data_IF_011718428181
#
_entry.id   IF_011718428181
#
_cell.length_a   1.000
_cell.length_b   1.000
_cell.length_c   1.000
_cell.angle_alpha   90.00
_cell.angle_beta   90.00
_cell.angle_gamma   90.00
#
_symmetry.space_group_name_H-M   'P 1'
#
loop_
_entity.id
_entity.type
_entity.pdbx_description
1 polymer ?
#
# COMPACT_ATOMS: atom_id res chain seq x y z
N UNK A 1 6.10 0.77 -5.35
CA UNK A 1 6.90 1.76 -5.97
C UNK A 1 6.16 1.96 -7.36
N UNK A 2 6.48 0.66 -7.80
CA UNK A 2 5.81 0.64 -9.53
C UNK A 2 4.49 0.68 -9.87
N UNK A 3 3.58 0.54 -8.86
CA UNK A 3 2.21 1.02 -8.92
C UNK A 3 1.92 2.53 -8.79
N UNK A 4 2.23 3.17 -7.84
CA UNK A 4 2.54 4.53 -7.55
C UNK A 4 3.24 5.24 -9.06
N UNK A 5 4.04 4.78 -9.40
CA UNK A 5 4.86 5.74 -10.80
C UNK A 5 4.12 5.53 -12.13
N UNK A 6 3.14 4.43 -12.12
CA UNK A 6 2.43 4.44 -12.91
C UNK A 6 0.98 5.30 -12.68
N UNK A 7 0.09 5.30 -12.00
CA UNK A 7 -0.71 6.20 -11.12
C UNK A 7 -0.33 7.13 -11.46
N UNK A 8 0.82 7.73 -10.78
CA UNK A 8 1.23 9.27 -11.21
C UNK A 8 1.75 9.29 -12.82
N UNK A 9 2.15 8.19 -13.54
CA UNK A 9 2.38 8.75 -15.22
C UNK A 9 0.95 8.43 -15.85
N UNK A 10 -0.03 7.97 -15.30
CA UNK A 10 -1.26 8.04 -15.86
C UNK A 10 -2.18 9.83 -15.61
N UNK A 11 -1.62 10.28 -14.36
CA UNK A 11 -2.26 11.91 -14.10
C UNK A 11 -1.54 12.80 -14.56
N UNK A 12 -0.27 12.91 -14.94
CA UNK A 12 0.53 13.71 -15.68
C UNK A 12 1.20 13.53 -17.04
N UNK A 13 0.67 12.21 -17.62
CA UNK A 13 0.72 11.58 -19.12
C UNK A 13 2.44 11.75 -19.08
N UNK A 14 3.60 11.86 -17.72
CA UNK A 14 4.69 11.61 -17.83
C UNK A 14 5.28 10.82 -16.83
N UNK A 15 6.06 9.64 -17.58
CA UNK A 15 6.73 8.80 -16.10
C UNK A 15 7.67 9.64 -14.90
N UNK A 16 7.71 9.69 -13.53
CA UNK A 16 8.06 10.27 -13.17
C UNK A 16 9.89 9.82 -13.32
N UNK A 17 10.80 10.46 -13.51
CA UNK A 17 12.41 10.37 -13.69
C UNK A 17 12.47 9.64 -12.27
N UNK A 18 14.30 9.04 -12.63
CA UNK A 18 14.83 8.43 -11.84
C UNK A 18 15.03 8.89 -10.79
N UNK A 19 15.53 10.56 -10.37
CA UNK A 19 15.58 10.78 -9.33
C UNK A 19 14.39 10.78 -8.39
N UNK A 20 13.41 11.05 -8.70
CA UNK A 20 12.02 10.80 -7.68
C UNK A 20 11.71 9.65 -7.35
N UNK A 21 12.12 8.55 -8.34
CA UNK A 21 11.57 7.37 -7.86
C UNK A 21 13.22 6.55 -6.78
N UNK A 22 14.10 7.06 -6.73
CA UNK A 22 15.00 6.91 -5.41
C UNK A 22 14.88 8.09 -4.45
N UNK A 23 14.42 8.93 -4.64
CA UNK A 23 13.82 9.92 -3.57
C UNK A 23 12.78 8.75 -2.68
N UNK A 24 11.94 8.41 -3.91
CA UNK A 24 10.33 7.54 -2.92
C UNK A 24 10.73 6.36 -2.29
N UNK A 25 11.85 5.69 -2.82
CA UNK A 25 12.55 4.37 -2.28
C UNK A 25 13.10 4.51 -1.32
N UNK A 26 14.23 5.47 -1.10
CA UNK A 26 15.53 5.39 -0.32
C UNK A 26 15.47 6.22 0.18
N UNK A 27 15.40 7.74 -0.47
CA UNK A 27 16.19 8.85 0.51
C UNK A 27 14.38 9.16 1.52
N UNK A 28 13.29 8.64 0.85
CA UNK A 28 12.42 9.66 1.97
C UNK A 28 12.43 8.15 3.44
N UNK A 29 12.15 7.07 3.21
CA UNK A 29 12.28 6.37 4.41
C UNK A 29 13.69 6.58 5.15
N UNK A 30 15.12 6.56 4.45
CA UNK A 30 16.23 6.92 4.99
C UNK A 30 16.23 8.78 5.50
N UNK A 31 15.72 9.55 5.75
CA UNK A 31 15.54 10.82 5.64
C UNK A 31 14.69 10.76 7.05
N UNK A 32 13.41 10.12 6.80
CA UNK A 32 12.52 9.97 8.03
C UNK A 32 13.09 9.25 9.74
N UNK A 33 13.78 8.03 9.30
CA UNK A 33 14.93 7.33 9.78
C UNK A 33 16.02 8.39 11.16
N UNK A 34 16.53 8.79 9.71
CA UNK A 34 17.49 9.65 10.48
C UNK A 34 16.85 10.89 11.30
N UNK A 35 15.73 11.46 10.87
CA UNK A 35 15.22 12.58 11.68
C UNK A 35 15.02 11.93 13.34
N UNK A 36 13.81 10.80 13.11
CA UNK A 36 13.67 9.95 14.08
C UNK A 36 14.65 9.73 15.32
N UNK A 37 15.71 9.21 15.02
CA UNK A 37 16.78 9.05 15.45
C UNK A 37 17.66 9.34 16.25
N UNK A 38 17.82 11.18 15.32
CA UNK A 38 18.35 12.16 15.93
C UNK A 38 17.77 12.70 16.78
N UNK A 39 15.66 12.45 16.55
CA UNK A 39 14.82 13.01 18.01
C UNK A 39 15.01 12.63 19.26
N UNK A 40 15.21 10.48 18.94
CA UNK A 40 15.45 10.17 20.11
C UNK A 40 16.63 10.87 20.75
N UNK A 41 17.83 10.82 20.30
CA UNK A 41 18.84 11.11 20.81
C UNK A 41 19.04 12.79 21.49
N UNK A 42 18.65 13.68 21.21
CA UNK A 42 18.68 14.72 21.24
C UNK A 42 17.13 14.99 22.51
N UNK A 43 16.33 14.10 22.48
CA UNK A 43 15.57 13.81 23.65
C UNK A 43 15.97 13.40 25.21
N UNK A 44 17.00 12.35 25.11
CA UNK A 44 17.62 11.65 26.01
C UNK A 44 19.05 12.63 26.28
N UNK A 45 19.63 13.88 25.62
CA UNK A 45 20.70 14.36 25.58
C UNK A 45 20.19 15.61 26.78
N UNK A 46 18.83 16.43 26.57
CA UNK A 46 18.36 17.37 26.78
C UNK A 46 17.00 16.61 28.38
N UNK A 47 17.25 15.49 28.30
CA UNK A 47 16.38 15.09 29.37
C UNK A 47 16.64 15.60 31.19
N UNK A 48 16.59 16.70 31.33
CA UNK A 48 16.61 17.15 32.86
C UNK A 48 16.84 16.14 34.19
N UNK A 49 18.02 15.95 34.90
CA UNK A 49 17.96 14.72 35.99
C UNK A 49 16.58 15.02 37.10
N UNK A 50 16.07 16.48 36.84
CA UNK A 50 15.30 17.28 38.29
C UNK A 50 14.01 16.67 37.62
N UNK A 51 13.78 16.53 35.84
CA UNK A 51 12.64 16.39 35.31
C UNK A 51 11.55 15.10 36.21
N UNK A 52 10.72 15.73 36.17
CA UNK A 52 9.66 14.67 36.43
C UNK A 52 9.28 13.71 35.95
N UNK A 53 9.56 12.17 36.13
CA UNK A 53 9.52 10.91 35.13
C UNK A 53 7.62 10.96 34.91
N UNK A 54 7.38 11.41 35.51
CA UNK A 54 5.80 11.35 34.94
C UNK A 54 5.39 11.92 33.66
N UNK A 55 6.09 13.17 33.52
CA UNK A 55 5.97 13.75 31.90
C UNK A 55 6.50 12.90 30.92
N UNK A 56 7.97 12.45 30.55
CA UNK A 56 8.31 11.30 30.18
C UNK A 56 7.19 10.12 29.35
N UNK A 57 6.69 9.63 30.79
CA UNK A 57 5.96 8.26 30.32
C UNK A 57 4.39 8.74 29.70
N UNK A 58 4.14 10.07 30.24
CA UNK A 58 2.81 10.26 29.04
C UNK A 58 3.13 11.06 27.67
N UNK A 59 4.56 11.17 27.38
CA UNK A 59 4.60 11.61 26.02
C UNK A 59 4.79 10.08 25.36
N UNK A 60 5.27 8.99 25.97
CA UNK A 60 5.13 7.55 25.23
C UNK A 60 3.87 6.93 25.12
N UNK A 61 3.19 7.23 25.92
CA UNK A 61 1.59 7.39 26.10
C UNK A 61 1.29 7.59 25.08
N UNK A 62 1.11 8.87 25.00
CA UNK A 62 0.95 9.60 23.53
C UNK A 62 1.51 8.84 22.64
N UNK A 63 2.75 8.61 22.23
CA UNK A 63 3.16 8.41 21.36
C UNK A 63 2.31 6.83 20.95
N UNK A 64 2.19 6.03 22.09
CA UNK A 64 1.89 4.58 21.80
C UNK A 64 0.29 4.53 21.36
N UNK A 65 -0.42 5.68 21.28
CA UNK A 65 -1.55 5.64 21.06
C UNK A 65 -2.04 6.54 19.93
N UNK A 66 -0.55 7.15 19.01
CA UNK A 66 -0.89 7.62 17.51
C UNK A 66 -0.71 6.21 17.11
N UNK A 67 0.64 5.31 17.76
CA UNK A 67 0.95 4.10 16.76
C UNK A 67 -0.15 3.04 16.93
N UNK A 68 -0.56 2.44 18.07
CA UNK A 68 -1.69 1.56 17.99
C UNK A 68 -3.38 2.05 17.47
N UNK A 69 -3.42 3.05 16.48
CA UNK A 69 -4.41 3.43 15.89
C UNK A 69 -4.54 2.58 14.57
N UNK A 70 -2.82 2.05 14.01
CA UNK A 70 -2.37 1.39 12.92
C UNK A 70 -2.97 0.00 13.15
N UNK A 71 -2.54 -0.69 14.02
CA UNK A 71 -2.87 -2.12 13.99
C UNK A 71 -4.48 -1.87 14.04
N UNK A 72 -4.69 -1.39 15.21
CA UNK A 72 -6.57 -1.04 15.41
C UNK A 72 -7.23 -1.28 14.47
N UNK A 73 -7.25 -0.28 13.24
CA UNK A 73 -7.84 0.05 11.77
C UNK A 73 -7.79 -1.17 11.19
N UNK A 74 -6.31 -1.85 10.88
CA UNK A 74 -6.16 -3.21 10.42
C UNK A 74 -6.88 -4.15 10.69
N UNK A 75 -7.06 -4.75 11.97
CA UNK A 75 -7.68 -5.40 13.02
C UNK A 75 -9.06 -5.26 12.34
N UNK A 76 -9.41 -4.24 12.74
CA UNK A 76 -11.15 -3.86 12.35
C UNK A 76 -11.77 -3.82 10.78
N UNK A 77 -10.55 -3.66 9.60
CA UNK A 77 -10.42 -4.63 8.38
C UNK A 77 -10.50 -6.06 8.48
N UNK A 78 -9.35 -6.59 9.24
CA UNK A 78 -9.72 -8.07 8.54
C UNK A 78 -10.92 -8.51 9.67
N UNK A 79 -11.74 -7.96 10.32
CA UNK A 79 -12.58 -8.59 10.86
C UNK A 79 -14.24 -8.47 10.51
N UNK A 80 -13.59 -7.27 9.72
CA UNK A 80 -15.24 -6.69 8.26
C UNK A 80 -15.16 -7.78 7.17
N UNK A 81 -14.65 -8.35 6.93
CA UNK A 81 -14.22 -9.46 5.67
C UNK A 81 -14.17 -10.85 6.41
N UNK A 82 -15.91 -11.34 6.46
CA UNK A 82 -15.53 -12.67 7.38
C UNK A 82 -15.34 -14.10 6.27
N UNK A 83 -15.36 -14.26 4.86
CA UNK A 83 -15.45 -15.19 4.23
C UNK A 83 -14.17 -15.28 3.60
N UNK A 84 -13.04 -15.23 4.55
CA UNK A 84 -11.69 -15.97 4.26
C UNK A 84 -11.16 -16.73 4.83
N UNK A 85 -9.84 -17.29 4.93
CA UNK A 85 -9.13 -17.82 6.44
C UNK A 85 -7.72 -16.80 6.78
N UNK A 86 -7.40 -16.72 7.48
CA UNK A 86 -6.41 -15.29 8.22
C UNK A 86 -5.66 -15.20 7.50
N UNK A 87 -4.96 -15.76 6.54
CA UNK A 87 -3.75 -16.15 5.74
C UNK A 87 -4.01 -14.98 4.52
N UNK A 88 -5.41 -15.29 3.94
CA UNK A 88 -6.08 -14.82 2.61
C UNK A 88 -6.45 -13.56 3.37
N UNK A 89 -7.24 -13.09 4.39
CA UNK A 89 -7.31 -11.86 4.26
C UNK A 89 -6.25 -10.85 4.93
N UNK A 90 -4.77 -10.91 5.47
CA UNK A 90 -4.16 -10.74 5.63
C UNK A 90 -3.70 -10.40 4.26
N UNK A 91 -3.53 -10.86 3.23
CA UNK A 91 -2.52 -11.00 2.48
C UNK A 91 -3.92 -9.63 1.14
N UNK A 92 -5.39 -9.97 1.63
CA UNK A 92 -6.19 -9.54 0.75
C UNK A 92 -6.24 -7.62 1.52
N UNK A 93 -5.86 -7.77 2.83
CA UNK A 93 -5.65 -6.49 3.82
C UNK A 93 -3.92 -5.76 2.60
N UNK A 94 -3.52 -6.09 2.37
CA UNK A 94 -2.05 -5.46 1.28
C UNK A 94 -2.76 -5.63 -0.05
N UNK A 95 -3.62 -5.73 -0.42
CA UNK A 95 -4.19 -5.10 -1.59
C UNK A 95 -4.45 -3.97 -1.58
N UNK A 96 -4.30 -3.25 -3.06
CA UNK A 96 -5.03 -1.93 -3.16
C UNK A 96 -6.85 -2.27 -2.53
N UNK A 97 -7.53 -1.18 -2.91
CA UNK A 97 -9.05 -1.15 -2.51
C UNK A 97 -9.62 -1.56 -3.82
N UNK A 98 -11.03 -1.72 -3.94
CA UNK A 98 -11.64 -2.51 -4.99
C UNK A 98 -11.97 -1.26 -5.63
N UNK A 99 -12.40 -0.39 -5.16
CA UNK A 99 -12.22 1.13 -5.61
C UNK A 99 -11.57 2.26 -5.96
N UNK A 100 -10.11 1.63 -5.79
CA UNK A 100 -8.88 2.45 -6.13
C UNK A 100 -9.14 2.90 -7.41
N UNK A 101 -9.23 3.98 -7.98
CA UNK A 101 -8.71 4.35 -8.71
C UNK A 101 -9.15 6.37 -9.19
N UNK A 102 -9.18 6.89 -10.38
CA UNK A 102 -10.02 7.96 -10.76
C UNK A 102 -11.61 8.34 -10.40
N UNK A 103 -12.24 8.70 -9.17
CA UNK A 103 -13.40 8.90 -8.97
C UNK A 103 -14.63 9.18 -10.18
N UNK A 104 -14.04 10.34 -11.28
CA UNK A 104 -14.70 10.27 -12.03
C UNK A 104 -14.66 8.65 -13.34
N UNK A 105 -15.50 8.57 -13.68
CA UNK A 105 -16.19 6.98 -14.81
C UNK A 105 -15.73 7.17 -15.83
N UNK A 106 -15.40 8.09 -16.79
CA UNK A 106 -14.64 7.97 -17.88
C UNK A 106 -13.63 8.28 -17.87
N UNK A 107 -12.63 8.96 -16.13
CA UNK A 107 -10.81 8.52 -16.49
C UNK A 107 -10.81 7.04 -16.19
N UNK A 108 -11.81 6.47 -15.38
CA UNK A 108 -11.35 5.06 -14.40
C UNK A 108 -11.51 4.03 -15.78
N UNK A 109 -12.36 4.54 -16.42
CA UNK A 109 -12.48 4.00 -17.53
C UNK A 109 -11.26 3.66 -18.44
N UNK A 110 -10.88 5.03 -18.66
CA UNK A 110 -9.49 5.16 -19.45
C UNK A 110 -8.25 4.30 -18.57
N UNK A 111 -8.26 5.04 -17.15
CA UNK A 111 -7.42 4.31 -16.30
C UNK A 111 -7.10 2.63 -16.69
N UNK A 112 -8.10 2.01 -16.74
CA UNK A 112 -8.76 0.73 -16.48
C UNK A 112 -7.88 0.28 -17.63
N UNK A 113 -8.37 0.56 -18.76
CA UNK A 113 -7.97 0.48 -20.49
C UNK A 113 -6.27 0.45 -20.89
N UNK A 114 -5.85 1.24 -20.26
CA UNK A 114 -4.59 2.01 -20.25
C UNK A 114 -3.37 0.37 -19.40
N UNK A 115 -4.21 -0.06 -18.35
CA UNK A 115 -3.80 -1.49 -17.84
C UNK A 115 -3.90 -1.99 -18.31
N UNK A 116 -5.02 -2.45 -19.04
CA UNK A 116 -5.16 -3.90 -19.86
C UNK A 116 -4.74 -3.65 -21.30
N UNK A 117 -4.27 -2.81 -21.56
CA UNK A 117 -3.13 -2.38 -23.22
C UNK A 117 -1.74 -2.70 -22.94
N UNK A 118 -1.54 -1.99 -21.68
CA UNK A 118 -0.02 -2.71 -21.13
C UNK A 118 0.38 -4.23 -20.87
N UNK A 119 -1.04 -4.99 -20.08
CA UNK A 119 -1.29 -6.48 -19.87
C UNK A 119 -1.16 -6.98 -21.30
N UNK A 120 -1.38 -6.72 -21.99
CA UNK A 120 -1.37 -7.38 -23.47
C UNK A 120 -0.35 -7.79 -23.98
N UNK A 121 0.39 -6.75 -23.80
CA UNK A 121 1.69 -6.02 -24.70
C UNK A 121 2.58 -6.77 -24.27
N UNK A 122 2.24 -7.27 -22.75
CA UNK A 122 3.45 -8.40 -22.04
C UNK A 122 3.40 -9.73 -22.22
N UNK A 123 1.70 -9.86 -22.34
CA UNK A 123 1.58 -11.64 -22.59
C UNK A 123 2.30 -11.88 -23.72
N UNK A 124 3.41 -12.90 -23.80
CA UNK A 124 3.53 -13.10 -25.31
C UNK A 124 2.61 -13.94 -26.18
N UNK A 125 2.25 -13.57 -27.09
CA UNK A 125 1.64 -14.14 -27.85
C UNK A 125 1.08 -15.72 -27.95
N UNK A 126 2.08 -16.77 -27.60
CA UNK A 126 2.02 -17.73 -27.85
C UNK A 126 1.02 -18.26 -26.26
N UNK A 127 1.30 -17.25 -25.41
CA UNK A 127 0.46 -17.74 -23.96
C UNK A 127 -0.81 -17.17 -23.92
N UNK A 128 -1.60 -16.90 -24.79
CA UNK A 128 -3.19 -16.55 -25.29
C UNK A 128 -3.96 -17.19 -25.16
N UNK A 129 -3.70 -18.56 -25.82
CA UNK A 129 -4.02 -19.86 -26.13
C UNK A 129 -4.26 -20.75 -24.80
N UNK A 130 -3.27 -20.75 -24.13
CA UNK A 130 -3.08 -21.47 -22.66
C UNK A 130 -3.89 -20.77 -22.09
N UNK A 131 -4.06 -19.49 -21.84
CA UNK A 131 -4.66 -18.87 -20.70
C UNK A 131 -6.00 -18.41 -21.17
N UNK A 132 -6.49 -18.53 -22.40
CA UNK A 132 -7.81 -19.05 -22.56
C UNK A 132 -8.66 -20.17 -22.33
N UNK A 133 -8.11 -20.91 -22.65
CA UNK A 133 -7.98 -22.66 -22.02
C UNK A 133 -8.07 -22.68 -20.52
N UNK A 134 -7.09 -22.06 -20.06
CA UNK A 134 -7.41 -22.54 -18.40
C UNK A 134 -9.19 -21.40 -18.10
N UNK A 135 -8.81 -20.37 -18.28
CA UNK A 135 -10.15 -19.53 -17.62
C UNK A 135 -11.75 -20.06 -18.36
N UNK A 136 -11.64 -20.95 -19.73
CA UNK A 136 -12.55 -21.74 -19.88
C UNK A 136 -12.95 -22.67 -18.83
N UNK A 137 -12.15 -23.54 -18.27
CA UNK A 137 -11.93 -24.70 -17.18
C UNK A 137 -12.58 -24.05 -15.92
N UNK A 138 -11.61 -23.27 -15.55
CA UNK A 138 -12.14 -22.54 -14.62
C UNK A 138 -13.76 -21.86 -14.06
N UNK A 139 -14.26 -21.61 -15.36
CA UNK A 139 -15.93 -21.27 -15.65
C UNK A 139 -16.77 -21.84 -15.14
N UNK A 140 -16.82 -23.09 -15.04
CA UNK A 140 -17.81 -23.74 -14.73
C UNK A 140 -17.80 -24.78 -13.41
N UNK A 141 -17.64 -23.86 -12.53
CA UNK A 141 -17.36 -24.30 -11.23
C UNK A 141 -18.50 -23.07 -10.25
N UNK A 142 -19.29 -22.47 -10.99
CA UNK A 142 -20.30 -22.14 -10.30
C UNK A 142 -21.86 -22.83 -11.33
N UNK A 143 -22.43 -23.27 -10.71
CA UNK A 143 -23.02 -23.56 -9.35
C UNK A 143 -23.65 -24.91 -9.36
N UNK A 144 -23.47 -25.25 -8.07
CA UNK A 144 -24.11 -26.76 -7.38
C UNK A 144 -24.14 -26.76 -5.94
N UNK A 145 -25.19 -26.34 -5.70
CA UNK A 145 -25.80 -26.43 -4.11
C UNK A 145 -24.99 -25.88 -2.93
#
# INVERSE_FOLDING_TARGET
LRNFCKDVEFMLNKSPGIFWKFTWSFTAPVALMVIFVFGIIDAESKADPSASQWASNVGWILAAFALIQIPLWFIVEVYRNPHCGIVKKFLNALKPAENWGPRNPLHFNEWKNQKDSRLSTKIPKNSISTIGSAYANDGYKEDVF
#
